data_IF_070396958107
#
_entry.id   IF_070396958107
#
_cell.length_a   1.000
_cell.length_b   1.000
_cell.length_c   1.000
_cell.angle_alpha   90.00
_cell.angle_beta   90.00
_cell.angle_gamma   90.00
#
_symmetry.space_group_name_H-M   'P 1'
#
loop_
_entity.id
_entity.type
_entity.pdbx_description
1 polymer ?
#
# COMPACT_ATOMS: atom_id res chain seq x y z
N UNK A 1 -62.02 -36.68 59.45
CA UNK A 1 -60.84 -36.17 58.51
C UNK A 1 -60.32 -37.09 57.53
N UNK A 2 -61.59 -37.65 56.48
CA UNK A 2 -62.25 -37.07 54.97
C UNK A 2 -61.46 -36.67 54.17
N UNK A 3 -61.36 -36.88 53.06
CA UNK A 3 -62.89 -36.95 52.10
C UNK A 3 -62.48 -36.57 50.91
N UNK A 4 -63.09 -37.12 49.95
CA UNK A 4 -63.70 -38.43 49.28
C UNK A 4 -63.65 -38.47 47.86
N UNK A 5 -64.19 -39.89 47.48
CA UNK A 5 -64.22 -40.47 45.61
C UNK A 5 -64.62 -38.72 44.59
N UNK A 6 -64.13 -39.58 43.38
CA UNK A 6 -64.77 -39.57 42.34
C UNK A 6 -64.45 -38.96 40.74
N UNK A 7 -64.89 -39.47 39.75
CA UNK A 7 -64.45 -38.98 38.39
C UNK A 7 -65.96 -39.66 37.71
N UNK A 8 -65.88 -39.58 36.55
CA UNK A 8 -66.36 -38.07 35.72
C UNK A 8 -67.43 -37.86 34.34
N UNK A 9 -67.93 -36.93 34.11
CA UNK A 9 -68.80 -36.84 32.76
C UNK A 9 -68.71 -35.28 31.98
N UNK A 10 -68.93 -35.31 31.09
CA UNK A 10 -69.67 -34.98 29.71
C UNK A 10 -69.31 -33.31 29.33
N UNK A 11 -69.60 -32.64 28.14
CA UNK A 11 -69.83 -31.35 27.67
C UNK A 11 -71.20 -30.92 27.77
N UNK A 12 -71.45 -29.71 27.57
CA UNK A 12 -71.85 -28.99 26.17
C UNK A 12 -71.62 -27.72 25.65
N UNK A 13 -71.64 -27.22 24.40
CA UNK A 13 -71.85 -26.01 24.14
C UNK A 13 -72.95 -25.22 23.72
N UNK A 14 -73.15 -23.70 23.21
CA UNK A 14 -74.02 -23.06 22.51
C UNK A 14 -75.10 -22.37 23.31
N UNK A 15 -75.67 -21.16 23.54
CA UNK A 15 -76.40 -20.58 22.32
C UNK A 15 -76.16 -18.95 21.58
N UNK A 16 -77.30 -19.07 20.75
CA UNK A 16 -77.25 -17.84 19.24
C UNK A 16 -78.11 -16.75 19.91
N UNK A 17 -77.94 -15.50 19.32
CA UNK A 17 -78.79 -15.09 18.50
C UNK A 17 -78.84 -13.40 18.48
N UNK A 18 -79.62 -12.57 17.94
CA UNK A 18 -79.98 -12.60 16.34
C UNK A 18 -79.38 -11.41 15.14
N UNK A 19 -79.52 -11.67 14.18
CA UNK A 19 -80.40 -10.94 12.96
C UNK A 19 -80.59 -9.60 13.23
N UNK A 20 -80.86 -8.77 12.34
CA UNK A 20 -80.69 -8.70 10.55
C UNK A 20 -80.83 -7.32 10.54
N UNK A 21 -81.17 -6.69 9.19
CA UNK A 21 -81.25 -7.48 7.41
C UNK A 21 -80.70 -7.02 6.46
N UNK A 22 -80.63 -7.43 4.94
CA UNK A 22 -80.13 -7.07 4.11
C UNK A 22 -81.08 -5.98 3.19
N UNK A 23 -81.44 -5.49 1.92
CA UNK A 23 -81.26 -6.59 0.77
C UNK A 23 -79.38 -6.32 0.17
N UNK A 24 -79.02 -6.37 -1.15
CA UNK A 24 -80.20 -6.32 -2.75
C UNK A 24 -78.92 -7.14 -3.63
N UNK A 25 -80.04 -6.96 -4.52
CA UNK A 25 -79.49 -7.94 -5.90
C UNK A 25 -78.36 -6.90 -7.35
N UNK A 26 -77.50 -7.84 -7.43
CA UNK A 26 -76.89 -8.43 -8.84
C UNK A 26 -77.42 -6.88 -10.17
N UNK A 27 -76.82 -6.66 -10.73
CA UNK A 27 -77.15 -6.45 -12.34
C UNK A 27 -75.52 -6.41 -13.26
N UNK A 28 -75.06 -7.32 -14.37
CA UNK A 28 -74.26 -7.24 -15.24
C UNK A 28 -75.20 -7.22 -16.20
N UNK A 29 -74.88 -6.59 -17.43
CA UNK A 29 -73.69 -6.41 -18.82
C UNK A 29 -73.23 -5.40 -18.96
N UNK A 30 -72.35 -4.75 -19.85
CA UNK A 30 -71.53 -5.09 -21.23
C UNK A 30 -70.28 -4.19 -21.13
N UNK A 31 -69.66 -4.73 -22.55
CA UNK A 31 -68.06 -4.38 -23.17
C UNK A 31 -68.16 -3.23 -23.65
N UNK A 32 -67.06 -2.88 -23.79
CA UNK A 32 -66.41 -2.77 -24.80
C UNK A 32 -64.62 -3.15 -25.34
N UNK A 33 -64.40 -3.42 -25.89
CA UNK A 33 -63.06 -3.57 -26.99
C UNK A 33 -61.72 -2.66 -26.41
N UNK A 34 -60.75 -2.97 -27.23
CA UNK A 34 -59.40 -3.00 -27.08
C UNK A 34 -58.52 -1.81 -27.29
N UNK A 35 -57.64 -1.71 -26.54
CA UNK A 35 -56.39 -0.62 -27.14
C UNK A 35 -55.57 0.50 -26.92
N UNK A 36 -54.80 0.21 -25.81
CA UNK A 36 -53.63 1.51 -26.74
C UNK A 36 -52.57 1.54 -25.89
N UNK A 37 -51.36 1.32 -25.81
CA UNK A 37 -49.87 1.61 -25.32
C UNK A 37 -49.85 2.87 -24.21
N UNK A 38 -49.31 3.13 -23.00
CA UNK A 38 -48.93 3.89 -22.45
C UNK A 38 -47.76 3.89 -21.28
N UNK A 39 -46.93 3.40 -22.06
CA UNK A 39 -45.40 3.65 -21.00
C UNK A 39 -45.27 4.59 -19.61
N UNK A 40 -45.02 3.14 -19.10
CA UNK A 40 -44.70 3.26 -17.81
C UNK A 40 -43.07 3.90 -17.55
N UNK A 41 -42.56 5.22 -17.55
CA UNK A 41 -41.67 5.52 -17.03
C UNK A 41 -41.27 4.92 -15.59
N UNK A 42 -39.69 4.53 -15.45
CA UNK A 42 -38.96 3.94 -13.99
C UNK A 42 -39.09 5.42 -13.33
N UNK A 43 -39.51 4.98 -11.65
CA UNK A 43 -39.23 6.06 -10.67
C UNK A 43 -37.61 5.88 -10.59
N UNK A 44 -36.71 6.91 -10.84
CA UNK A 44 -35.80 6.78 -10.51
C UNK A 44 -35.47 6.49 -9.04
N UNK A 45 -34.61 5.57 -8.78
CA UNK A 45 -34.01 4.71 -7.52
C UNK A 45 -32.85 6.25 -6.96
N UNK A 46 -33.67 7.01 -5.78
CA UNK A 46 -32.74 7.99 -5.40
C UNK A 46 -32.83 7.92 -3.61
N UNK A 47 -32.41 7.96 -3.37
CA UNK A 47 -31.52 7.27 -1.49
C UNK A 47 -30.08 7.58 -1.16
N UNK A 48 -29.59 7.08 -1.64
CA UNK A 48 -28.20 6.90 -1.78
C UNK A 48 -26.78 8.41 -1.99
N UNK A 49 -27.43 8.76 -3.18
CA UNK A 49 -26.37 9.72 -4.09
C UNK A 49 -26.65 11.48 -2.97
N UNK A 50 -28.05 11.89 -2.81
CA UNK A 50 -28.29 13.06 -2.20
C UNK A 50 -27.98 12.79 -0.71
N UNK A 51 -27.43 11.86 0.04
CA UNK A 51 -26.94 12.15 1.38
C UNK A 51 -25.61 12.55 1.37
N UNK A 52 -24.50 11.72 0.02
CA UNK A 52 -23.17 12.89 0.21
C UNK A 52 -22.85 13.72 -0.59
N UNK A 53 -24.16 13.94 -0.94
CA UNK A 53 -24.05 15.64 -1.69
C UNK A 53 -24.14 16.82 -0.93
N UNK A 54 -25.10 16.25 0.26
CA UNK A 54 -25.11 16.92 1.56
C UNK A 54 -24.43 17.25 2.54
N UNK A 55 -22.91 16.33 2.49
CA UNK A 55 -22.16 16.90 3.33
C UNK A 55 -21.12 17.32 2.58
N UNK A 56 -21.02 17.34 1.14
CA UNK A 56 -19.86 18.08 0.40
C UNK A 56 -19.96 19.74 0.38
N UNK A 57 -21.44 19.86 0.94
CA UNK A 57 -21.54 21.74 0.70
C UNK A 57 -20.96 22.45 1.93
N UNK A 58 -20.16 22.14 2.99
CA UNK A 58 -19.67 22.78 3.35
C UNK A 58 -18.03 22.49 3.84
N UNK A 59 -17.36 21.30 3.46
CA UNK A 59 -16.09 21.19 3.13
C UNK A 59 -15.13 22.05 2.34
N UNK A 60 -13.89 22.78 3.10
CA UNK A 60 -12.89 22.99 1.79
C UNK A 60 -12.34 22.74 0.87
N UNK A 61 -12.59 23.22 -0.53
CA UNK A 61 -11.77 22.37 -1.29
C UNK A 61 -10.65 21.64 -1.15
N UNK A 62 -9.67 21.93 -0.17
CA UNK A 62 -8.60 21.72 0.03
C UNK A 62 -8.75 19.93 1.04
N UNK A 63 -9.64 20.52 1.75
CA UNK A 63 -9.76 19.20 2.58
C UNK A 63 -10.82 17.77 1.54
N UNK A 64 -11.72 18.40 0.64
CA UNK A 64 -12.58 17.62 -0.73
C UNK A 64 -11.39 16.71 -1.14
N UNK A 65 -10.44 17.60 -1.62
CA UNK A 65 -8.99 17.32 -2.27
C UNK A 65 -8.54 16.11 -1.19
N UNK A 66 -8.46 16.39 0.01
CA UNK A 66 -7.55 15.41 0.72
C UNK A 66 -8.47 14.31 1.03
N UNK A 67 -9.38 14.34 1.15
CA UNK A 67 -10.02 13.23 1.20
C UNK A 67 -10.38 12.48 0.10
N UNK A 68 -10.14 12.71 -1.28
CA UNK A 68 -10.15 11.98 -2.28
C UNK A 68 -8.50 11.64 -2.48
N UNK A 69 -7.69 12.27 -1.78
CA UNK A 69 -5.75 11.10 -1.80
C UNK A 69 -6.65 9.94 -0.39
N UNK A 70 -7.53 9.84 0.43
CA UNK A 70 -7.53 8.78 0.93
C UNK A 70 -7.94 7.29 0.13
N UNK A 71 -8.43 7.81 -0.93
CA UNK A 71 -9.10 6.35 -1.59
C UNK A 71 -7.54 6.35 -2.24
N UNK A 72 -6.27 6.48 -2.44
CA UNK A 72 -5.10 6.01 -2.67
C UNK A 72 -4.74 4.96 -1.75
N UNK A 73 -5.34 4.62 -0.56
CA UNK A 73 -5.09 3.66 0.70
C UNK A 73 -6.49 2.45 0.47
N UNK A 74 -7.34 2.81 -0.33
CA UNK A 74 -8.69 1.84 -0.48
C UNK A 74 -9.46 2.42 1.09
N UNK A 75 -9.80 3.42 1.61
CA UNK A 75 -10.17 4.05 2.55
C UNK A 75 -11.92 3.31 1.88
N UNK A 76 -12.86 3.04 2.76
CA UNK A 76 -14.00 2.86 3.10
C UNK A 76 -15.11 4.12 3.12
N UNK A 77 -16.31 4.37 2.19
CA UNK A 77 -16.30 5.89 2.33
C UNK A 77 -16.98 6.60 3.61
N UNK A 78 -17.12 5.33 4.67
CA UNK A 78 -17.48 5.63 5.59
C UNK A 78 -16.56 6.06 7.39
N UNK A 79 -15.66 5.61 7.07
CA UNK A 79 -14.36 5.73 7.90
C UNK A 79 -13.88 7.60 7.75
N UNK A 80 -13.98 8.14 7.24
CA UNK A 80 -13.85 9.48 7.01
C UNK A 80 -14.75 10.36 8.46
N UNK A 81 -14.43 11.12 8.63
CA UNK A 81 -14.93 11.59 9.96
C UNK A 81 -14.58 12.90 10.25
N UNK A 82 -15.59 14.33 10.90
CA UNK A 82 -14.94 15.28 10.93
C UNK A 82 -13.27 15.82 11.66
N UNK A 83 -12.91 14.92 12.77
CA UNK A 83 -12.09 14.69 13.29
C UNK A 83 -10.77 15.01 12.07
N UNK A 84 -10.78 13.41 11.34
CA UNK A 84 -10.08 13.36 9.93
C UNK A 84 -9.54 14.90 9.77
N UNK A 85 -10.68 15.80 9.34
CA UNK A 85 -11.09 17.10 8.78
C UNK A 85 -9.82 18.11 9.52
N UNK A 86 -10.40 17.90 10.99
CA UNK A 86 -9.15 19.00 12.05
C UNK A 86 -7.73 18.57 11.57
N UNK A 87 -7.38 17.13 11.65
CA UNK A 87 -5.78 16.79 11.29
C UNK A 87 -5.58 17.35 10.13
N UNK A 88 -6.65 17.10 9.17
CA UNK A 88 -6.05 17.92 7.72
C UNK A 88 -5.91 19.15 7.59
N UNK A 89 -6.63 20.23 8.37
CA UNK A 89 -6.75 21.08 7.57
C UNK A 89 -5.46 21.82 9.61
N UNK A 90 -5.29 21.11 10.30
CA UNK A 90 -3.95 21.26 11.04
C UNK A 90 -2.74 21.07 10.19
N UNK A 91 -2.65 20.10 9.83
CA UNK A 91 -1.59 19.66 8.32
C UNK A 91 -1.55 20.72 7.12
N UNK A 92 -2.31 21.23 6.91
CA UNK A 92 -2.35 22.14 5.88
C UNK A 92 -1.67 23.73 6.37
N UNK A 93 -2.04 24.56 7.19
CA UNK A 93 -2.33 25.62 7.89
C UNK A 93 -1.30 26.04 8.85
N UNK A 94 -0.56 24.81 9.69
CA UNK A 94 0.16 25.06 11.15
C UNK A 94 1.80 25.28 11.04
N UNK A 95 2.04 25.23 9.75
CA UNK A 95 3.45 25.25 9.37
C UNK A 95 4.64 24.31 10.36
N UNK A 96 4.65 24.14 11.73
CA UNK A 96 5.20 23.15 12.48
C UNK A 96 5.09 21.61 11.36
N UNK A 97 3.97 21.49 11.23
CA UNK A 97 3.44 20.25 11.03
C UNK A 97 3.81 20.24 9.07
N UNK A 98 5.12 19.29 8.73
CA UNK A 98 5.65 19.30 7.19
C UNK A 98 5.35 18.33 6.93
N UNK A 99 4.80 16.84 7.66
CA UNK A 99 4.43 15.71 7.36
C UNK A 99 3.13 15.36 7.81
N UNK A 100 2.46 14.20 7.34
CA UNK A 100 1.41 14.03 7.89
C UNK A 100 1.23 12.31 7.20
N UNK A 101 0.82 11.28 7.71
CA UNK A 101 0.82 9.90 7.57
C UNK A 101 -0.94 9.11 7.61
N UNK A 102 -1.82 8.66 6.51
CA UNK A 102 -2.24 8.30 6.52
C UNK A 102 -2.69 6.57 6.57
N UNK A 103 -3.19 6.15 7.26
CA UNK A 103 -3.27 4.30 7.42
C UNK A 103 -4.76 4.03 7.59
N UNK A 104 -4.78 2.58 7.29
CA UNK A 104 -6.35 1.88 7.90
C UNK A 104 -5.81 0.53 9.09
N UNK A 105 -6.33 1.20 9.87
CA UNK A 105 -5.82 0.27 11.64
C UNK A 105 -7.04 -0.79 11.37
N UNK A 106 -7.07 -2.10 11.51
CA UNK A 106 -8.02 -2.95 11.56
C UNK A 106 -8.22 -3.25 13.01
N UNK A 107 -9.28 -3.19 13.80
CA UNK A 107 -9.58 -3.83 14.98
C UNK A 107 -10.99 -4.20 14.93
N UNK A 108 -10.87 -5.25 15.41
CA UNK A 108 -12.40 -6.59 15.50
C UNK A 108 -13.27 -5.85 14.51
N UNK A 109 -13.17 -6.53 13.28
CA UNK A 109 -13.50 -6.21 11.96
C UNK A 109 -14.49 -4.99 11.66
N UNK A 110 -13.76 -4.03 12.27
CA UNK A 110 -14.07 -2.69 11.65
C UNK A 110 -12.58 -2.16 10.87
N UNK A 111 -12.54 -1.27 9.86
CA UNK A 111 -11.49 -0.77 9.07
C UNK A 111 -11.41 0.82 9.89
N UNK A 112 -10.99 1.25 10.32
CA UNK A 112 -10.72 2.64 11.16
C UNK A 112 -9.34 3.72 10.51
N UNK A 113 -9.89 4.57 9.80
CA UNK A 113 -8.49 5.69 8.87
C UNK A 113 -8.19 6.21 10.91
N UNK A 114 -6.46 6.45 10.39
CA UNK A 114 -5.71 6.68 11.16
C UNK A 114 -4.99 7.98 10.48
N UNK A 115 -4.93 9.33 10.92
CA UNK A 115 -4.02 10.34 11.04
C UNK A 115 -2.78 10.68 11.95
N UNK A 116 -1.69 10.82 11.21
CA UNK A 116 -0.56 10.92 12.41
C UNK A 116 0.36 11.60 12.02
N UNK A 117 1.28 12.66 12.35
CA UNK A 117 2.39 13.35 12.67
C UNK A 117 3.73 12.23 12.68
N UNK A 118 3.12 11.27 13.29
CA UNK A 118 4.72 10.30 13.08
C UNK A 118 4.04 9.04 12.22
N UNK A 119 5.10 8.47 11.80
CA UNK A 119 4.90 7.03 11.23
C UNK A 119 4.54 6.32 12.34
N UNK A 120 3.44 5.29 11.39
CA UNK A 120 3.36 4.09 12.24
C UNK A 120 4.05 2.99 12.72
N UNK A 121 3.73 2.28 13.55
CA UNK A 121 4.69 1.11 14.31
C UNK A 121 4.34 -0.45 13.63
N UNK A 122 3.09 -0.28 13.02
CA UNK A 122 2.27 -1.25 12.47
C UNK A 122 1.75 -1.01 11.00
N UNK A 123 2.00 -1.40 10.10
CA UNK A 123 1.08 -1.09 8.54
C UNK A 123 1.22 -1.91 7.38
N UNK A 124 0.28 -2.34 6.78
CA UNK A 124 0.46 -3.02 5.24
C UNK A 124 0.61 -1.73 4.20
N UNK A 125 0.11 -0.87 4.53
CA UNK A 125 -0.12 0.44 3.52
C UNK A 125 0.00 1.92 4.27
N UNK A 126 0.54 2.84 3.44
CA UNK A 126 0.24 3.96 4.33
C UNK A 126 0.54 5.26 3.20
N UNK A 127 -0.47 6.29 3.34
CA UNK A 127 -0.29 7.46 2.32
C UNK A 127 0.47 8.23 3.17
N UNK A 128 1.69 8.85 2.72
CA UNK A 128 2.50 9.36 3.01
C UNK A 128 2.28 10.80 2.56
N UNK A 129 2.20 12.03 2.90
CA UNK A 129 1.67 13.41 3.17
C UNK A 129 3.18 14.10 3.26
N UNK A 130 3.54 14.68 2.17
CA UNK A 130 4.86 15.78 2.60
C UNK A 130 4.61 17.42 1.96
N UNK A 131 5.34 17.74 2.94
CA UNK A 131 4.95 19.10 2.14
C UNK A 131 6.01 20.29 2.76
N UNK A 132 6.64 21.36 1.87
CA UNK A 132 7.52 22.32 2.11
C UNK A 132 6.63 23.55 3.57
N UNK A 133 7.37 23.44 4.15
CA UNK A 133 6.62 24.58 5.59
C UNK A 133 6.62 26.50 5.49
N UNK A 134 7.95 25.90 4.48
CA UNK A 134 8.73 28.17 4.38
C UNK A 134 7.11 28.28 3.12
N UNK A 135 6.38 27.23 2.62
CA UNK A 135 5.32 27.87 1.38
C UNK A 135 4.06 28.10 1.98
N UNK A 136 3.23 29.18 2.25
CA UNK A 136 1.84 29.09 2.67
C UNK A 136 1.27 28.14 1.85
N UNK A 137 0.40 27.45 1.95
CA UNK A 137 -0.95 26.54 1.46
C UNK A 137 -2.04 28.08 1.08
N UNK A 138 -2.33 27.67 -0.19
CA UNK A 138 -3.65 27.89 -0.58
C UNK A 138 -4.47 27.18 -1.08
N UNK A 139 -5.86 27.68 -1.61
CA UNK A 139 -6.86 27.12 -2.17
C UNK A 139 -6.31 26.73 -4.00
N UNK A 140 -5.08 27.11 -4.31
CA UNK A 140 -5.21 27.31 -5.93
C UNK A 140 -3.68 26.08 -6.14
N UNK A 141 -2.42 26.24 -4.97
CA UNK A 141 -1.40 25.97 -5.14
C UNK A 141 -1.22 24.53 -4.06
N UNK A 142 -1.81 24.08 -3.61
CA UNK A 142 -1.79 23.13 -2.44
C UNK A 142 -1.52 21.60 -3.53
N UNK A 143 -2.27 21.61 -4.28
CA UNK A 143 -2.36 20.49 -5.60
C UNK A 143 -0.83 20.59 -5.66
N UNK A 144 0.56 21.08 -6.23
CA UNK A 144 1.35 21.05 -6.44
C UNK A 144 2.63 21.02 -5.02
N UNK A 145 2.30 21.85 -3.93
CA UNK A 145 2.90 21.88 -2.85
C UNK A 145 3.16 20.47 -1.68
N UNK A 146 1.81 19.72 -1.97
CA UNK A 146 1.69 18.46 -0.99
C UNK A 146 1.89 17.18 -1.93
N UNK A 147 3.29 16.78 -1.95
CA UNK A 147 4.02 15.74 -2.23
C UNK A 147 2.86 14.09 -1.88
N UNK A 148 2.11 13.41 -2.29
CA UNK A 148 1.34 12.02 -2.00
C UNK A 148 2.19 10.87 -2.20
N UNK A 149 2.66 10.43 -1.15
CA UNK A 149 3.28 8.67 -1.55
C UNK A 149 2.27 7.43 -1.06
N UNK A 150 2.52 6.27 -1.68
CA UNK A 150 1.66 5.36 -0.91
C UNK A 150 3.09 4.55 -1.05
N UNK A 151 3.19 3.77 0.56
CA UNK A 151 4.35 3.13 0.98
C UNK A 151 3.35 2.15 1.33
N UNK A 152 3.83 0.90 0.57
CA UNK A 152 3.16 -0.49 0.72
C UNK A 152 4.62 -1.66 1.09
N UNK A 153 4.05 -2.12 2.04
CA UNK A 153 5.06 -3.27 3.02
C UNK A 153 6.72 -2.10 3.19
N UNK A 154 7.88 -2.98 3.30
CA UNK A 154 8.62 -2.33 4.04
C UNK A 154 8.90 -0.73 3.12
N UNK A 155 9.04 -0.01 3.83
CA UNK A 155 9.68 1.97 3.62
C UNK A 155 11.24 1.29 3.09
N UNK A 156 11.78 0.31 3.05
CA UNK A 156 13.24 0.54 2.96
C UNK A 156 13.61 0.05 1.39
N UNK A 157 12.41 -0.78 1.16
CA UNK A 157 11.82 -1.75 -0.14
C UNK A 157 11.47 -0.70 -1.12
N UNK A 158 10.11 0.28 -0.53
CA UNK A 158 9.93 1.11 -1.21
C UNK A 158 10.92 1.92 -1.79
N UNK A 159 12.20 2.31 -0.77
CA UNK A 159 12.89 3.54 -1.20
C UNK A 159 14.15 2.94 -2.08
N UNK A 160 14.68 1.62 -1.87
CA UNK A 160 15.19 1.17 -2.73
C UNK A 160 14.76 0.94 -4.31
N UNK A 161 13.26 0.66 -3.91
CA UNK A 161 12.30 0.68 -6.19
C UNK A 161 12.64 1.88 -6.37
N UNK A 162 12.42 3.02 -5.66
CA UNK A 162 12.13 4.67 -6.18
C UNK A 162 13.35 4.75 -6.32
N UNK A 163 14.65 4.97 -5.71
CA UNK A 163 15.62 4.88 -6.09
C UNK A 163 16.04 4.36 -7.69
N UNK A 164 16.44 3.05 -7.47
CA UNK A 164 16.75 2.32 -8.67
C UNK A 164 15.61 2.84 -10.03
N UNK A 165 14.20 2.60 -9.98
CA UNK A 165 13.15 3.26 -11.29
C UNK A 165 13.18 4.49 -11.42
N UNK A 166 13.35 5.30 -10.48
CA UNK A 166 12.90 7.03 -10.70
C UNK A 166 14.09 7.69 -10.51
N UNK A 167 14.60 7.87 -9.52
CA UNK A 167 16.06 8.57 -9.00
C UNK A 167 17.00 8.11 -9.82
N UNK A 168 18.15 7.31 -9.56
CA UNK A 168 19.11 7.03 -10.08
C UNK A 168 19.09 6.86 -11.65
N UNK A 169 18.14 6.26 -12.85
CA UNK A 169 17.98 6.54 -13.87
C UNK A 169 17.94 8.06 -14.50
N UNK A 170 17.38 8.94 -13.76
CA UNK A 170 17.50 10.85 -14.23
C UNK A 170 18.25 11.04 -13.71
N UNK A 171 19.34 10.95 -12.48
CA UNK A 171 20.28 11.40 -12.03
C UNK A 171 21.81 11.23 -12.78
N UNK A 172 21.69 9.82 -13.12
CA UNK A 172 22.77 9.39 -14.45
C UNK A 172 22.67 9.28 -15.66
N UNK A 173 21.64 9.78 -16.15
CA UNK A 173 21.01 10.05 -17.60
C UNK A 173 21.87 11.42 -18.33
N UNK A 174 22.22 10.90 -19.47
CA UNK A 174 23.78 11.92 -19.64
C UNK A 174 22.87 13.66 -20.54
N UNK A 175 21.67 13.22 -20.88
CA UNK A 175 20.90 14.61 -21.54
C UNK A 175 20.99 15.95 -20.18
N UNK A 176 20.54 15.75 -18.92
CA UNK A 176 20.86 16.21 -18.22
C UNK A 176 21.95 17.16 -17.28
N UNK A 177 23.28 16.08 -18.20
CA UNK A 177 24.40 16.10 -16.64
C UNK A 177 25.11 17.10 -18.06
N UNK A 178 24.77 18.19 -18.18
CA UNK A 178 25.93 18.86 -19.10
C UNK A 178 26.55 19.72 -17.76
N UNK A 179 25.98 20.30 -16.47
CA UNK A 179 26.62 21.19 -15.43
C UNK A 179 26.37 20.45 -14.33
N UNK A 180 28.00 19.74 -13.64
CA UNK A 180 27.62 19.34 -11.71
C UNK A 180 27.35 18.63 -11.26
N UNK A 181 27.00 17.30 -11.89
CA UNK A 181 26.45 16.05 -11.25
C UNK A 181 28.62 15.37 -11.30
N UNK A 182 28.93 15.84 -10.10
CA UNK A 182 30.44 15.12 -9.78
C UNK A 182 30.61 14.15 -10.04
N UNK A 183 31.27 13.21 -10.61
CA UNK A 183 31.58 11.98 -10.35
C UNK A 183 31.60 11.17 -8.97
N UNK A 184 31.83 12.23 -8.13
CA UNK A 184 32.35 12.20 -6.36
C UNK A 184 30.63 11.74 -5.98
N UNK A 185 29.66 12.12 -6.36
CA UNK A 185 28.10 12.35 -6.55
C UNK A 185 27.60 10.99 -7.08
N UNK A 186 28.13 10.45 -7.84
CA UNK A 186 27.85 9.18 -8.44
C UNK A 186 28.21 8.05 -7.69
N UNK A 187 29.60 8.49 -7.65
CA UNK A 187 29.95 7.16 -6.74
C UNK A 187 29.47 7.38 -5.09
N UNK A 188 29.29 7.85 -4.53
CA UNK A 188 28.40 8.40 -3.25
C UNK A 188 26.53 7.71 -3.70
N UNK A 189 26.41 8.17 -4.57
CA UNK A 189 25.15 6.63 -5.00
C UNK A 189 25.06 5.70 -4.92
N UNK A 190 26.22 5.10 -5.60
CA UNK A 190 26.16 3.79 -6.43
C UNK A 190 26.91 2.74 -4.44
N UNK A 191 27.87 3.40 -3.67
CA UNK A 191 28.24 3.57 -2.25
C UNK A 191 26.61 3.04 -1.43
N UNK A 192 25.57 4.49 -1.18
CA UNK A 192 24.44 3.92 -0.78
C UNK A 192 23.75 3.45 -1.07
N UNK A 193 23.24 3.34 -2.51
CA UNK A 193 22.37 2.01 -3.46
C UNK A 193 22.90 0.85 -2.56
N UNK A 194 24.22 0.63 -3.10
CA UNK A 194 24.82 -1.18 -2.63
C UNK A 194 24.56 -1.51 -1.02
N UNK A 195 24.94 -0.11 -0.31
CA UNK A 195 24.70 -0.58 1.18
C UNK A 195 23.05 -0.27 1.77
N UNK A 196 22.08 0.38 0.83
CA UNK A 196 20.86 -0.07 1.46
C UNK A 196 20.49 -1.53 0.70
N UNK A 197 20.74 -2.14 -0.55
CA UNK A 197 20.76 -3.16 -0.81
C UNK A 197 20.97 -4.20 -0.32
N UNK A 198 22.74 -4.23 0.35
CA UNK A 198 23.11 -4.85 1.40
C UNK A 198 22.08 -5.35 2.49
N UNK A 199 21.63 -4.07 3.29
CA UNK A 199 21.11 -3.97 4.22
C UNK A 199 19.75 -4.89 4.40
N UNK A 200 19.21 -4.52 3.24
CA UNK A 200 17.28 -4.79 2.95
C UNK A 200 17.33 -6.70 2.86
N UNK A 201 19.05 -7.17 2.03
CA UNK A 201 18.90 -8.35 1.69
C UNK A 201 19.16 -8.99 3.04
N UNK A 202 20.39 -8.36 3.82
CA UNK A 202 20.45 -9.12 5.42
C UNK A 202 19.28 -9.14 5.55
N UNK A 203 18.41 -8.76 5.89
CA UNK A 203 17.08 -8.86 7.21
C UNK A 203 16.59 -9.79 6.34
N UNK A 204 16.34 -10.33 4.92
CA UNK A 204 15.81 -11.29 4.70
C UNK A 204 16.79 -12.78 4.51
N UNK A 205 18.02 -12.83 4.97
CA UNK A 205 18.81 -13.81 5.44
C UNK A 205 19.32 -14.24 3.88
N UNK A 206 19.49 -12.62 2.92
CA UNK A 206 19.99 -13.30 1.69
C UNK A 206 21.20 -12.25 1.22
N UNK A 207 22.15 -12.55 0.44
CA UNK A 207 23.05 -12.07 -0.17
C UNK A 207 23.00 -11.30 -1.69
N UNK A 208 22.63 -10.62 -1.97
CA UNK A 208 22.61 -9.41 -3.11
C UNK A 208 23.24 -8.46 -3.39
N UNK A 209 23.98 -9.07 -4.29
CA UNK A 209 25.15 -7.98 -4.94
C UNK A 209 24.37 -7.10 -5.79
N UNK A 210 24.50 -5.51 -5.68
CA UNK A 210 24.06 -4.50 -6.00
C UNK A 210 25.10 -3.94 -7.65
N UNK A 211 24.35 -4.05 -8.86
CA UNK A 211 24.72 -3.92 -9.76
C UNK A 211 24.74 -2.51 -10.33
N UNK A 212 25.19 -1.31 -10.56
CA UNK A 212 25.15 -0.40 -10.71
C UNK A 212 23.91 -0.36 -12.24
N UNK A 213 23.02 1.07 -12.34
CA UNK A 213 22.79 0.71 -13.71
C UNK A 213 24.12 1.66 -14.84
N UNK A 214 24.55 0.85 -16.06
CA UNK A 214 25.61 0.86 -17.20
C UNK A 214 24.47 0.44 -18.28
N UNK A 215 24.91 1.10 -19.13
CA UNK A 215 24.85 1.16 -20.15
C UNK A 215 25.66 0.06 -21.33
N UNK A 216 25.62 -1.11 -21.16
CA UNK A 216 26.50 -2.16 -21.47
C UNK A 216 26.05 -2.40 -22.87
N UNK A 217 25.92 -1.79 -23.69
CA UNK A 217 25.70 -1.77 -25.28
C UNK A 217 26.82 -2.53 -26.04
N UNK A 218 26.65 -3.21 -27.15
CA UNK A 218 27.52 -3.32 -28.33
C UNK A 218 28.78 -2.98 -28.87
N UNK A 219 27.89 -1.22 -28.47
CA UNK A 219 29.65 -0.31 -28.46
C UNK A 219 30.97 -0.31 -27.39
N UNK A 220 30.58 -0.74 -25.90
CA UNK A 220 31.14 -0.56 -25.06
C UNK A 220 32.72 -1.48 -25.21
N UNK A 221 32.33 -2.61 -25.88
CA UNK A 221 33.54 -3.62 -26.37
C UNK A 221 34.55 -2.73 -27.34
N UNK A 222 34.34 -1.40 -28.29
CA UNK A 222 34.76 -0.91 -29.61
C UNK A 222 35.07 0.26 -29.22
N UNK A 223 34.75 0.88 -28.14
CA UNK A 223 35.35 2.63 -28.15
C UNK A 223 36.82 2.71 -27.12
N UNK A 224 37.53 3.68 -27.34
CA UNK A 224 38.52 4.20 -26.31
C UNK A 224 37.82 4.10 -24.67
N UNK A 225 37.69 3.35 -23.84
CA UNK A 225 37.38 3.23 -22.93
C UNK A 225 37.46 4.80 -21.81
N UNK A 226 36.65 4.97 -21.18
CA UNK A 226 36.34 6.27 -20.02
C UNK A 226 37.17 5.29 -18.81
N UNK A 227 38.13 6.01 -18.57
CA UNK A 227 38.76 5.82 -17.53
C UNK A 227 38.54 5.54 -15.97
N UNK A 228 37.25 6.90 -16.07
CA UNK A 228 36.55 6.66 -14.33
C UNK A 228 35.48 5.53 -14.97
N UNK A 229 34.88 5.23 -15.84
CA UNK A 229 34.13 4.15 -15.73
C UNK A 229 34.71 2.80 -15.32
N UNK A 230 36.11 2.39 -16.00
CA UNK A 230 36.47 1.42 -15.63
C UNK A 230 37.00 1.53 -14.02
N UNK A 231 37.46 2.45 -13.56
CA UNK A 231 37.77 2.71 -11.73
C UNK A 231 36.69 2.48 -11.21
N UNK A 232 35.19 2.83 -11.38
CA UNK A 232 34.33 2.44 -10.58
C UNK A 232 33.41 1.31 -10.91
N UNK A 233 33.62 0.29 -12.29
CA UNK A 233 33.46 -0.95 -11.90
C UNK A 233 34.39 -1.83 -11.70
N UNK A 234 35.93 -1.46 -11.36
CA UNK A 234 36.95 -2.19 -10.59
C UNK A 234 36.47 -2.10 -8.81
N UNK A 235 35.81 -0.66 -8.67
CA UNK A 235 35.50 -0.70 -6.94
C UNK A 235 34.07 -1.50 -6.83
N UNK A 236 33.53 -1.55 -8.13
CA UNK A 236 32.06 -2.37 -7.35
C UNK A 236 32.49 -3.73 -7.52
N UNK A 237 33.57 -4.06 -8.12
CA UNK A 237 33.70 -5.99 -8.10
C UNK A 237 34.63 -5.84 -6.61
N UNK A 238 35.64 -4.99 -6.58
CA UNK A 238 36.20 -5.05 -5.05
C UNK A 238 35.18 -5.02 -4.00
N UNK A 239 34.29 -4.19 -4.06
CA UNK A 239 33.38 -4.26 -2.91
C UNK A 239 32.33 -6.01 -2.85
N UNK A 240 32.17 -6.40 -4.07
CA UNK A 240 31.19 -7.69 -4.17
C UNK A 240 32.29 -9.03 -3.86
N UNK A 241 34.00 -8.81 -3.72
CA UNK A 241 34.97 -9.78 -3.45
C UNK A 241 34.67 -9.53 -2.43
N UNK A 242 34.59 -8.33 -1.15
CA UNK A 242 34.59 -8.05 -0.26
C UNK A 242 33.36 -8.54 0.72
N UNK A 243 31.80 -8.49 -0.07
CA UNK A 243 31.08 -9.33 1.12
C UNK A 243 31.03 -10.64 0.47
N UNK A 244 31.24 -10.87 -0.52
CA UNK A 244 31.12 -12.63 -0.73
C UNK A 244 32.36 -13.33 0.17
N UNK A 245 33.75 -13.03 0.78
CA UNK A 245 34.19 -12.74 1.57
C UNK A 245 33.45 -12.99 3.18
N UNK A 246 32.91 -11.67 3.31
CA UNK A 246 32.61 -11.78 4.66
C UNK A 246 31.32 -12.59 4.68
N UNK A 247 30.63 -13.14 3.57
CA UNK A 247 29.91 -14.09 3.64
C UNK A 247 30.37 -15.65 3.94
N UNK A 248 31.17 -15.97 2.75
CA UNK A 248 32.26 -17.07 3.69
C UNK A 248 32.80 -17.40 4.90
N UNK A 249 33.21 -16.34 5.33
CA UNK A 249 33.73 -15.67 7.14
C UNK A 249 32.65 -16.60 8.03
N UNK A 250 31.43 -16.26 7.78
CA UNK A 250 30.04 -16.22 8.29
C UNK A 250 30.15 -17.41 9.14
N UNK A 251 30.81 -18.19 8.69
CA UNK A 251 30.65 -19.64 9.36
C UNK A 251 31.22 -20.04 10.37
N UNK A 252 32.67 -19.21 10.40
CA UNK A 252 33.75 -19.29 11.24
C UNK A 252 32.58 -18.78 12.76
N UNK A 253 31.97 -18.04 12.66
CA UNK A 253 31.47 -17.00 13.64
C UNK A 253 29.98 -17.81 14.14
N UNK A 254 29.91 -19.01 13.41
CA UNK A 254 28.52 -19.50 14.37
C UNK A 254 28.83 -20.89 14.37
N UNK A 255 30.14 -21.75 13.72
CA UNK A 255 30.56 -23.04 14.51
C UNK A 255 31.60 -22.82 16.06
N UNK A 256 31.66 -21.67 16.18
CA UNK A 256 32.17 -21.50 17.85
C UNK A 256 30.57 -21.24 18.74
N UNK A 257 29.61 -21.12 18.41
CA UNK A 257 28.81 -21.11 18.75
C UNK A 257 27.96 -22.59 19.61
N UNK A 258 29.14 -22.80 20.75
CA UNK A 258 28.99 -24.56 20.94
C UNK A 258 27.25 -24.68 21.55
N UNK A 259 25.95 -24.06 21.31
CA UNK A 259 24.74 -23.50 22.25
C UNK A 259 23.77 -23.81 21.21
N UNK A 260 23.72 -23.76 20.00
CA UNK A 260 23.06 -24.46 19.01
C UNK A 260 22.46 -25.67 18.48
N UNK A 261 21.37 -25.61 18.72
CA UNK A 261 20.90 -26.91 18.64
C UNK A 261 20.77 -27.60 17.01
N UNK A 262 20.52 -29.20 17.22
CA UNK A 262 21.01 -30.00 16.04
C UNK A 262 20.12 -29.67 14.40
N UNK A 263 18.81 -29.33 14.99
CA UNK A 263 17.43 -28.88 14.38
C UNK A 263 18.06 -27.34 13.59
N UNK A 264 18.68 -26.57 14.28
CA UNK A 264 19.53 -24.82 13.91
C UNK A 264 20.35 -25.07 13.27
N UNK A 265 21.49 -25.99 13.59
CA UNK A 265 22.46 -26.11 12.72
C UNK A 265 22.19 -27.05 11.23
N UNK A 266 21.21 -27.54 10.91
CA UNK A 266 19.98 -28.29 9.43
C UNK A 266 19.45 -26.79 8.82
N UNK A 267 18.93 -26.13 9.25
CA UNK A 267 18.40 -25.27 8.98
C UNK A 267 19.61 -23.62 8.64
N UNK A 268 20.08 -23.92 9.20
CA UNK A 268 21.62 -22.98 8.93
C UNK A 268 22.06 -23.06 7.69
N UNK A 269 22.63 -24.34 7.41
CA UNK A 269 23.39 -24.94 6.72
C UNK A 269 22.12 -25.23 5.40
N UNK A 270 20.65 -25.44 5.53
CA UNK A 270 19.83 -25.09 4.27
C UNK A 270 19.51 -24.11 3.54
N UNK A 271 19.73 -22.60 4.66
CA UNK A 271 19.70 -21.16 4.25
C UNK A 271 20.98 -20.68 3.94
N UNK A 272 22.10 -21.32 4.35
CA UNK A 272 23.60 -20.93 3.97
C UNK A 272 23.73 -21.26 2.13
N UNK A 273 23.10 -22.74 2.14
CA UNK A 273 22.84 -23.44 0.88
C UNK A 273 22.55 -22.48 -0.08
N UNK A 274 21.17 -21.86 0.20
CA UNK A 274 20.37 -21.25 -0.74
C UNK A 274 20.69 -20.23 -0.85
N UNK A 275 21.96 -19.30 0.35
CA UNK A 275 22.46 -18.23 -0.48
C UNK A 275 23.46 -18.05 -0.97
N UNK A 276 24.21 -19.39 -1.10
CA UNK A 276 25.53 -19.32 -1.66
C UNK A 276 24.79 -19.85 -3.25
N UNK A 277 24.18 -20.22 -3.64
CA UNK A 277 23.44 -20.37 -5.02
C UNK A 277 23.02 -19.67 -5.36
N UNK A 278 22.53 -18.34 -4.42
CA UNK A 278 21.92 -16.97 -4.93
C UNK A 278 23.16 -16.40 -5.91
N UNK A 279 23.86 -16.30 -4.76
CA UNK A 279 25.29 -15.73 -5.20
C UNK A 279 25.58 -16.19 -6.45
N UNK A 280 26.23 -17.61 -6.63
CA UNK A 280 26.48 -18.33 -7.61
C UNK A 280 25.43 -17.60 -9.20
N UNK A 281 24.34 -17.98 -8.73
CA UNK A 281 23.33 -17.10 -10.14
C UNK A 281 23.81 -16.01 -10.48
N UNK A 282 23.63 -14.74 -9.88
CA UNK A 282 24.22 -13.66 -9.81
C UNK A 282 25.41 -13.13 -10.21
N UNK A 283 26.64 -14.10 -9.76
CA UNK A 283 27.85 -13.88 -10.38
C UNK A 283 27.89 -14.33 -11.80
N UNK A 284 26.81 -15.54 -12.09
CA UNK A 284 26.49 -16.29 -13.79
C UNK A 284 25.51 -15.25 -14.23
N UNK A 285 25.77 -13.80 -14.07
CA UNK A 285 24.61 -12.99 -14.90
C UNK A 285 25.42 -12.51 -15.86
N UNK A 286 24.99 -12.50 -17.36
CA UNK A 286 25.41 -12.10 -18.27
C UNK A 286 26.04 -10.28 -18.41
N UNK A 287 25.39 -9.71 -17.16
CA UNK A 287 25.62 -8.42 -17.43
C UNK A 287 26.83 -8.20 -16.18
N UNK A 288 27.02 -9.21 -15.00
CA UNK A 288 27.77 -9.38 -13.86
C UNK A 288 29.27 -9.75 -14.88
N UNK A 289 29.09 -11.07 -15.27
CA UNK A 289 29.86 -11.52 -16.54
C UNK A 289 30.63 -10.44 -17.26
N UNK A 290 30.12 -9.71 -18.21
CA UNK A 290 30.54 -8.77 -18.61
C UNK A 290 31.24 -7.39 -18.38
N UNK A 291 30.85 -7.70 -17.03
CA UNK A 291 31.79 -6.68 -15.68
C UNK A 291 32.87 -7.37 -15.77
N UNK A 292 33.03 -8.61 -15.56
CA UNK A 292 34.28 -9.12 -15.37
C UNK A 292 35.56 -8.81 -16.34
N UNK A 293 35.21 -9.07 -17.39
CA UNK A 293 35.71 -9.06 -19.16
C UNK A 293 36.23 -8.01 -19.31
N UNK A 294 36.37 -6.55 -18.49
CA UNK A 294 36.85 -5.46 -18.68
C UNK A 294 38.17 -5.28 -18.78
#
# INVERSE_FOLDING_TARGET
>A
MEANMEKPQAAPPQPQQPSQPSPSMLLQPTQPSPSILLQQSPQPFIMESELVESFESFESPEIIWFRRKMDLINMPLEAWSPEHALVAEEFLRTQNAGRLFAYLEKSDDEVNLRLSSTFPLQWKQVLVMVRDTTKPLNSENFHEFVQCEVVKGSPGECMLRLMQILYVPVMVDDGNTERNTTKDFVDELDKFMASLTESLSCTKGQTLLYVPPVKLGSEFVKKPRDKYLIQRLESIVIRWTRQIKEVIRGQDRIMDAEVAGALEEVEFWRQRSIDLAGIRTQISNPVVEALTLI
#
